data_IF_322300548496
#
_entry.id   IF_322300548496
#
_cell.length_a   1.000
_cell.length_b   1.000
_cell.length_c   1.000
_cell.angle_alpha   90.00
_cell.angle_beta   90.00
_cell.angle_gamma   90.00
#
_symmetry.space_group_name_H-M   'P 1'
#
loop_
_entity.id
_entity.type
_entity.pdbx_description
1 polymer ?
#
# COMPACT_ATOMS: atom_id res chain seq x y z
N UNK A 1 9.13 17.35 15.60
CA UNK A 1 7.81 15.97 15.56
C UNK A 1 8.44 15.67 13.74
N UNK A 2 8.58 14.04 14.00
CA UNK A 2 9.08 13.60 12.43
C UNK A 2 7.71 13.21 11.56
N UNK A 3 8.22 13.27 10.50
CA UNK A 3 6.99 13.40 9.58
C UNK A 3 7.35 12.22 8.98
N UNK A 4 6.60 10.54 9.07
CA UNK A 4 6.70 9.73 8.61
C UNK A 4 5.95 9.34 7.33
N UNK A 5 6.28 9.16 5.66
CA UNK A 5 5.88 8.71 4.63
C UNK A 5 5.31 6.59 5.33
N UNK A 6 4.13 6.91 4.52
CA UNK A 6 4.19 5.38 5.05
C UNK A 6 3.08 5.10 3.30
N UNK A 7 2.93 3.63 3.59
CA UNK A 7 2.52 3.04 2.61
C UNK A 7 2.85 1.50 2.73
N UNK A 8 2.54 0.96 1.71
CA UNK A 8 2.46 -0.94 1.49
C UNK A 8 2.10 -1.72 0.36
N UNK A 9 2.64 -2.33 0.05
CA UNK A 9 2.34 -3.22 -1.35
C UNK A 9 2.26 -4.44 -0.44
N UNK A 10 1.31 -4.95 -0.50
CA UNK A 10 1.15 -6.15 0.08
C UNK A 10 0.69 -7.71 -0.82
N UNK A 11 0.96 -8.68 -1.00
CA UNK A 11 0.99 -9.84 -1.30
C UNK A 11 1.54 -11.01 -1.07
N UNK A 12 0.93 -12.58 -1.16
CA UNK A 12 1.09 -13.34 -0.61
C UNK A 12 1.44 -14.53 -1.92
N UNK A 13 2.68 -14.52 -2.29
CA UNK A 13 2.67 -15.37 -3.33
C UNK A 13 2.84 -17.14 -3.49
N UNK A 14 2.34 -17.71 -4.07
CA UNK A 14 2.34 -19.35 -3.88
C UNK A 14 2.67 -19.49 -5.68
N UNK A 15 3.79 -19.67 -5.55
CA UNK A 15 4.57 -20.13 -7.05
C UNK A 15 3.50 -21.64 -7.01
N UNK A 16 3.16 -22.64 -6.41
CA UNK A 16 2.19 -23.26 -7.62
C UNK A 16 0.89 -22.77 -7.58
N UNK A 17 0.49 -21.32 -7.24
CA UNK A 17 -1.10 -20.77 -8.06
C UNK A 17 -0.85 -21.21 -9.42
N UNK A 18 -2.28 -21.21 -10.33
CA UNK A 18 -2.29 -20.91 -11.79
C UNK A 18 -1.87 -19.91 -12.19
N UNK A 19 -2.59 -18.68 -11.11
CA UNK A 19 -2.96 -17.69 -11.87
C UNK A 19 -1.70 -16.02 -10.96
N UNK A 20 -1.16 -15.21 -12.11
CA UNK A 20 -0.42 -14.40 -11.52
C UNK A 20 -1.30 -13.23 -10.95
N UNK A 21 -0.89 -12.07 -10.15
CA UNK A 21 -1.39 -11.63 -10.37
C UNK A 21 -1.03 -10.08 -11.28
N UNK A 22 -2.25 -9.56 -11.21
CA UNK A 22 -1.99 -8.37 -12.23
C UNK A 22 -2.76 -7.47 -11.57
N UNK A 23 -2.32 -5.97 -12.47
CA UNK A 23 -2.50 -4.61 -11.70
C UNK A 23 -4.09 -4.79 -11.22
N UNK A 24 -4.92 -5.08 -12.20
CA UNK A 24 -6.09 -5.26 -12.07
C UNK A 24 -7.12 -6.04 -10.57
N UNK A 25 -6.33 -7.02 -10.33
CA UNK A 25 -6.08 -7.57 -8.61
C UNK A 25 -6.04 -6.85 -7.97
N UNK A 26 -4.81 -6.02 -7.88
CA UNK A 26 -4.43 -5.11 -6.71
C UNK A 26 -5.49 -3.83 -7.10
N UNK A 27 -5.88 -3.20 -8.05
CA UNK A 27 -6.64 -1.67 -8.37
C UNK A 27 -8.28 -2.17 -8.10
N UNK A 28 -8.43 -3.04 -8.06
CA UNK A 28 -9.89 -3.95 -7.77
C UNK A 28 -10.18 -4.55 -6.20
N UNK A 29 -11.16 -4.67 -5.78
CA UNK A 29 -11.73 -5.55 -5.14
C UNK A 29 -11.87 -6.71 -4.80
N UNK A 30 -10.80 -7.76 -5.16
CA UNK A 30 -10.62 -8.52 -5.35
C UNK A 30 -10.26 -9.12 -3.99
N UNK A 31 -9.38 -8.52 -3.20
CA UNK A 31 -8.98 -8.32 -1.88
C UNK A 31 -9.24 -7.15 -1.40
N UNK A 32 -10.50 -6.82 -0.27
CA UNK A 32 -10.86 -5.55 -0.16
C UNK A 32 -9.48 -5.48 1.26
N UNK A 33 -9.17 -4.21 1.09
CA UNK A 33 -9.53 -3.10 0.44
C UNK A 33 -8.55 -3.05 -1.09
N UNK A 34 -9.15 -2.84 -2.35
CA UNK A 34 -8.39 -2.22 -3.27
C UNK A 34 -7.49 -1.19 -3.20
N UNK A 35 -6.57 -0.65 -4.18
CA UNK A 35 -5.89 -0.05 -4.04
C UNK A 35 -6.32 1.52 -3.50
N UNK A 36 -5.64 1.64 -2.93
CA UNK A 36 -5.54 3.30 -2.01
C UNK A 36 -4.76 4.28 -1.96
N UNK A 37 -4.73 5.73 -2.39
CA UNK A 37 -3.92 6.43 -2.58
C UNK A 37 -4.19 7.99 -1.90
N UNK A 38 -3.08 8.49 -1.24
CA UNK A 38 -3.31 9.94 -1.08
C UNK A 38 -3.81 10.20 0.15
N UNK A 39 -4.47 11.42 0.96
CA UNK A 39 -4.85 12.03 1.98
C UNK A 39 -6.17 11.06 2.33
N UNK A 40 -6.67 10.77 3.13
CA UNK A 40 -7.49 9.76 3.73
C UNK A 40 -7.30 8.78 3.54
N UNK A 41 -6.20 7.85 3.33
CA UNK A 41 -6.13 6.36 3.52
C UNK A 41 -5.93 5.62 4.78
N UNK A 42 -5.48 6.64 5.59
CA UNK A 42 -5.42 6.26 6.79
C UNK A 42 -6.61 6.27 7.61
N UNK A 43 -7.33 6.85 7.38
CA UNK A 43 -8.81 7.00 7.63
C UNK A 43 -9.71 5.96 7.07
N UNK A 44 -9.53 5.50 5.68
CA UNK A 44 -10.37 4.50 4.97
C UNK A 44 -10.11 3.10 5.54
N UNK A 45 -8.44 3.06 6.00
CA UNK A 45 -8.58 1.74 6.26
C UNK A 45 -8.08 1.61 7.90
N UNK A 46 -8.55 2.68 8.80
CA UNK A 46 -7.95 2.29 10.42
C UNK A 46 -9.38 1.24 10.74
N UNK A 47 -8.99 0.75 11.60
CA UNK A 47 -9.18 -0.43 12.25
C UNK A 47 -9.89 -1.72 11.30
N UNK A 48 -8.65 -1.78 10.13
CA UNK A 48 -8.68 -2.95 9.07
C UNK A 48 -7.49 -3.85 9.91
N UNK A 49 -7.74 -5.29 9.59
CA UNK A 49 -6.41 -5.44 9.91
C UNK A 49 -5.83 -6.17 9.09
N UNK A 50 -4.94 -5.03 8.58
CA UNK A 50 -3.76 -5.30 7.48
C UNK A 50 -2.62 -4.65 8.42
N UNK A 51 -1.37 -4.77 8.02
CA UNK A 51 -0.16 -4.48 7.98
C UNK A 51 0.32 -2.50 8.78
N UNK A 52 -0.81 -1.79 7.27
CA UNK A 52 0.01 -0.52 7.01
C UNK A 52 -1.53 -0.24 8.65
N UNK A 53 -2.61 -0.33 8.76
CA UNK A 53 -3.42 -0.15 9.92
C UNK A 53 -2.59 -0.37 11.37
N UNK A 54 -2.27 -1.76 11.39
CA UNK A 54 -1.96 -1.93 12.54
C UNK A 54 -0.10 -0.83 12.96
N UNK A 55 0.06 -0.64 11.87
CA UNK A 55 1.71 0.30 12.23
C UNK A 55 0.93 1.70 12.61
N UNK A 56 0.14 2.28 11.65
CA UNK A 56 -1.03 3.74 12.24
C UNK A 56 -0.94 3.54 13.63
N UNK A 57 -1.94 2.63 14.24
CA UNK A 57 -2.45 2.40 15.36
C UNK A 57 -1.11 2.54 16.63
N UNK A 58 -0.43 1.63 15.73
CA UNK A 58 1.24 1.78 16.87
C UNK A 58 1.82 3.12 17.21
N UNK A 59 2.06 3.71 15.85
CA UNK A 59 2.70 4.97 16.00
C UNK A 59 2.60 6.19 17.29
N UNK A 60 3.62 6.75 17.69
CA UNK A 60 3.21 7.71 18.77
C UNK A 60 2.87 8.60 18.10
N UNK A 61 1.91 9.17 19.22
CA UNK A 61 0.92 9.87 18.42
C UNK A 61 1.71 11.80 18.19
N UNK A 62 2.74 11.98 18.64
CA UNK A 62 3.43 13.11 18.40
C UNK A 62 4.24 13.03 16.79
N UNK A 63 4.27 11.47 16.20
CA UNK A 63 4.20 11.37 14.56
C UNK A 63 3.39 11.62 14.01
N UNK A 64 3.54 12.26 12.47
CA UNK A 64 2.86 12.80 11.42
C UNK A 64 3.04 11.71 10.38
N UNK A 65 2.16 11.43 10.12
CA UNK A 65 1.81 9.75 9.29
C UNK A 65 1.80 10.83 8.01
N UNK A 66 2.59 10.32 6.70
CA UNK A 66 2.11 10.91 5.64
C UNK A 66 1.85 9.93 4.67
N UNK A 67 0.17 10.01 4.14
CA UNK A 67 0.37 8.43 3.42
C UNK A 67 0.71 8.45 1.76
N UNK A 68 1.16 7.20 1.52
CA UNK A 68 1.29 7.41 0.24
C UNK A 68 -0.07 6.49 -0.66
N UNK A 69 0.02 5.50 -0.45
CA UNK A 69 -0.89 4.20 -1.02
C UNK A 69 -0.59 2.88 -0.24
N UNK A 70 -1.70 2.30 -0.60
CA UNK A 70 -1.76 0.91 -0.06
C UNK A 70 -2.93 0.02 -1.21
N UNK A 71 -1.84 -1.19 -1.52
CA UNK A 71 -2.92 -2.16 -1.67
C UNK A 71 -2.37 -3.69 -1.72
N UNK A 72 -3.44 -4.70 -2.08
CA UNK A 72 -3.04 -5.85 -1.62
C UNK A 72 -3.70 -6.43 -3.19
N UNK A 73 -3.54 -8.18 -3.07
CA UNK A 73 -4.80 -9.26 -3.85
C UNK A 73 -4.70 -10.24 -2.75
N UNK A 74 -5.41 -10.79 -3.12
CA UNK A 74 -5.49 -12.16 -2.90
C UNK A 74 -4.43 -13.44 -3.38
N UNK A 75 -3.95 -13.96 -2.19
CA UNK A 75 -2.71 -14.80 -2.08
C UNK A 75 -2.98 -15.73 -3.65
N UNK A 76 -1.71 -15.81 -4.76
CA UNK A 76 -1.95 -16.13 -5.94
C UNK A 76 -0.32 -16.46 -6.36
N UNK A 77 0.26 -16.53 -7.61
CA UNK A 77 0.83 -16.77 -8.05
C UNK A 77 2.11 -15.78 -8.00
N UNK A 78 3.13 -15.42 -8.51
CA UNK A 78 4.23 -14.18 -8.46
C UNK A 78 3.19 -12.85 -8.96
N UNK A 79 3.70 -11.23 -8.60
CA UNK A 79 3.38 -10.13 -9.02
C UNK A 79 3.45 -10.24 -10.72
N UNK A 80 2.66 -10.09 -11.90
CA UNK A 80 3.23 -9.30 -12.98
C UNK A 80 3.85 -8.28 -13.22
N UNK A 81 4.82 -8.21 -14.16
CA UNK A 81 5.93 -7.53 -13.94
C UNK A 81 5.03 -5.69 -14.70
N UNK A 82 4.04 -6.12 -15.08
CA UNK A 82 3.46 -5.10 -14.97
C UNK A 82 2.93 -3.97 -14.26
N UNK A 83 2.23 -5.09 -13.43
CA UNK A 83 1.72 -4.55 -11.77
C UNK A 83 2.83 -3.98 -11.10
N UNK A 84 3.50 -4.87 -11.13
CA UNK A 84 5.02 -4.43 -10.20
C UNK A 84 5.40 -2.75 -10.54
N UNK A 85 5.31 -2.65 -12.28
CA UNK A 85 6.09 -1.10 -12.56
C UNK A 85 4.57 -0.29 -12.39
N UNK A 86 3.92 -0.69 -12.51
CA UNK A 86 2.45 0.34 -12.15
C UNK A 86 2.53 0.69 -10.50
N UNK A 87 2.82 0.08 -9.92
CA UNK A 87 2.08 0.20 -8.55
C UNK A 87 3.39 0.74 -8.02
N UNK A 88 4.75 0.55 -8.63
CA UNK A 88 5.71 1.08 -7.89
C UNK A 88 5.65 2.86 -8.10
N UNK A 89 5.34 3.15 -9.48
CA UNK A 89 5.18 4.43 -10.16
C UNK A 89 4.37 5.02 -9.33
N UNK A 90 3.04 4.49 -9.13
CA UNK A 90 2.30 5.40 -7.77
C UNK A 90 2.94 5.58 -6.52
N UNK A 91 3.46 4.56 -5.85
CA UNK A 91 4.13 4.68 -4.63
C UNK A 91 5.38 5.95 -5.02
N UNK A 92 6.31 6.02 -6.01
CA UNK A 92 6.67 7.06 -6.24
C UNK A 92 6.49 8.49 -6.80
N UNK A 93 5.56 8.19 -7.13
CA UNK A 93 4.82 9.81 -7.79
C UNK A 93 4.13 10.47 -6.17
N UNK A 94 3.60 9.53 -5.55
CA UNK A 94 3.13 10.35 -3.86
C UNK A 94 4.19 10.66 -3.26
N UNK A 95 5.47 9.54 -3.26
CA UNK A 95 6.59 10.16 -2.42
C UNK A 95 6.82 11.72 -3.04
N UNK A 96 7.40 11.53 -4.39
CA UNK A 96 7.97 13.34 -4.45
C UNK A 96 6.67 14.25 -4.51
N UNK A 97 5.39 13.87 -4.32
CA UNK A 97 4.30 14.91 -3.80
C UNK A 97 4.19 15.15 -2.74
N UNK A 98 5.17 14.61 -1.96
CA UNK A 98 5.21 15.01 -0.39
C UNK A 98 6.48 15.79 -0.51
N UNK A 99 7.59 16.15 -1.23
CA UNK A 99 8.60 16.88 -1.13
C UNK A 99 9.46 16.09 0.01
N UNK A 100 10.73 16.44 0.02
CA UNK A 100 11.77 16.42 1.12
C UNK A 100 11.57 16.24 1.99
N UNK A 101 11.58 14.62 2.80
CA UNK A 101 10.98 14.15 4.12
C UNK A 101 12.01 14.11 5.11
N UNK A 102 11.74 14.39 6.21
CA UNK A 102 12.65 14.32 7.57
C UNK A 102 13.56 12.83 7.21
N UNK A 103 15.26 12.99 7.25
CA UNK A 103 15.54 11.97 7.13
C UNK A 103 15.77 11.35 8.51
#
# INVERSE_FOLDING_TARGET
MPRIAVGGFHHETNTFAPTKATFEHFARTDSWPGLQQGEGLLETLAGKNIPLSGFAAAAPGEWELLPTMWCNASPSAHVEQDAYERITAILYAELEALGPGDA
#
